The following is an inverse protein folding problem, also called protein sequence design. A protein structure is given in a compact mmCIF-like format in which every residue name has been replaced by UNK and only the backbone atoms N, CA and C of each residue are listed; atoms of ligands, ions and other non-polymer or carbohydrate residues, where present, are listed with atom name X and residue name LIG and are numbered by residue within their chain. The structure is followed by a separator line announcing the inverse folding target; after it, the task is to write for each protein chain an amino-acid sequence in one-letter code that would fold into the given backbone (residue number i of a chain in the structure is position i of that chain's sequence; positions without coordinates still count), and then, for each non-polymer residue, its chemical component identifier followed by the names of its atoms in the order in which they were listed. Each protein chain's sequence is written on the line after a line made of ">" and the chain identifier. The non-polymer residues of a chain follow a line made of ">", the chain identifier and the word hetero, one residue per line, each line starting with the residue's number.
data_IF_770919457150
#
_entry.id   IF_770919457150
#
_cell.length_a   1.000
_cell.length_b   1.000
_cell.length_c   1.000
_cell.angle_alpha   90.00
_cell.angle_beta   90.00
_cell.angle_gamma   90.00
#
_symmetry.space_group_name_H-M   'P 1'
#
loop_
_entity.id
_entity.type
_entity.pdbx_description
1 polymer ?
#
# COMPACT_ATOMS: atom_id res chain seq x y z
N UNK A 1 36.97 27.27 29.04
CA UNK A 1 36.26 26.78 27.92
C UNK A 1 36.24 25.08 28.37
N UNK A 2 35.10 24.90 28.93
CA UNK A 2 34.74 23.43 29.29
C UNK A 2 34.39 22.54 28.41
N UNK A 3 35.10 21.90 27.95
CA UNK A 3 35.13 20.55 26.59
C UNK A 3 33.80 19.78 27.08
N UNK A 4 32.70 20.12 26.38
CA UNK A 4 31.53 19.08 26.65
C UNK A 4 32.31 17.52 25.73
N UNK A 5 32.04 16.83 26.81
CA UNK A 5 31.90 15.05 26.62
C UNK A 5 31.27 14.91 25.68
N UNK A 6 31.76 13.83 24.52
CA UNK A 6 30.94 13.94 23.50
C UNK A 6 29.71 12.76 24.12
N UNK A 7 28.31 13.01 23.52
CA UNK A 7 27.07 12.73 23.76
C UNK A 7 26.69 11.32 23.56
N UNK A 8 27.89 10.61 23.35
CA UNK A 8 27.22 8.61 22.67
C UNK A 8 28.17 7.96 23.37
N UNK A 9 27.84 7.12 24.23
CA UNK A 9 28.00 6.12 24.99
C UNK A 9 27.23 4.74 24.36
N UNK A 10 27.96 4.16 23.26
CA UNK A 10 26.83 3.00 22.81
C UNK A 10 26.08 2.10 24.16
N UNK A 11 27.38 2.45 25.72
CA UNK A 11 26.80 0.94 26.31
C UNK A 11 25.77 1.53 27.56
N UNK A 12 25.28 2.66 27.38
CA UNK A 12 23.81 2.99 27.99
C UNK A 12 22.90 3.90 27.54
N UNK A 13 23.09 3.37 26.01
CA UNK A 13 21.39 3.65 25.02
C UNK A 13 20.01 3.51 26.05
N UNK A 14 20.57 2.18 26.54
CA UNK A 14 19.00 1.68 27.33
C UNK A 14 18.81 1.74 28.60
N UNK A 15 19.78 2.26 29.45
CA UNK A 15 19.73 2.98 30.78
C UNK A 15 18.50 3.27 31.57
N UNK A 16 17.45 3.95 30.83
CA UNK A 16 16.54 4.04 30.61
C UNK A 16 14.76 3.43 30.28
N UNK A 17 15.37 2.46 29.89
CA UNK A 17 14.38 1.42 29.21
C UNK A 17 14.04 0.39 30.47
N UNK A 18 12.79 0.78 30.88
CA UNK A 18 12.57 -0.35 31.64
C UNK A 18 11.27 -1.28 30.89
N UNK A 19 11.25 -2.58 31.68
CA UNK A 19 10.55 -3.78 30.78
C UNK A 19 9.37 -3.62 30.69
N UNK A 20 8.67 -2.41 30.96
CA UNK A 20 7.27 -1.98 30.80
C UNK A 20 7.06 -1.30 29.85
N UNK A 21 8.24 -0.33 29.56
CA UNK A 21 8.71 0.43 28.06
C UNK A 21 9.04 -0.15 26.91
N UNK A 22 8.96 -1.41 26.84
CA UNK A 22 9.28 -2.41 25.75
C UNK A 22 8.01 -2.95 25.36
N UNK A 23 8.14 -3.09 23.92
CA UNK A 23 6.80 -3.50 23.80
C UNK A 23 6.52 -5.30 23.75
N UNK A 24 6.18 -5.55 25.00
CA UNK A 24 5.91 -6.95 24.77
C UNK A 24 4.79 -7.37 23.82
N UNK A 25 5.23 -8.10 23.29
CA UNK A 25 4.38 -8.73 21.97
C UNK A 25 2.35 -8.69 22.16
N UNK A 26 1.78 -8.20 21.59
CA UNK A 26 0.60 -7.99 21.75
C UNK A 26 -0.47 -8.76 21.67
N UNK A 27 0.46 -9.76 20.24
CA UNK A 27 -0.43 -10.44 19.96
C UNK A 27 -0.54 -9.79 18.60
N UNK A 28 -1.28 -10.44 17.63
CA UNK A 28 -1.76 -10.36 16.39
C UNK A 28 -2.65 -8.94 16.13
N UNK A 29 -2.57 -7.97 15.09
CA UNK A 29 -3.42 -7.02 15.31
C UNK A 29 -2.72 -6.07 14.52
N UNK A 30 -3.65 -4.46 14.36
CA UNK A 30 -2.77 -2.92 14.24
C UNK A 30 -2.51 -2.82 15.17
N UNK A 31 -1.20 -1.73 15.23
CA UNK A 31 -0.26 -1.32 16.40
C UNK A 31 -0.02 -0.26 16.04
N UNK A 32 0.64 0.83 17.08
CA UNK A 32 1.27 2.07 16.87
C UNK A 32 2.93 1.86 17.49
N UNK A 33 3.66 2.08 17.23
CA UNK A 33 5.07 2.18 17.83
C UNK A 33 5.55 3.26 17.41
N UNK A 34 5.61 3.72 18.83
CA UNK A 34 5.93 5.09 19.03
C UNK A 34 7.78 5.26 19.19
N UNK A 35 8.17 5.76 18.37
CA UNK A 35 9.73 6.24 18.57
C UNK A 35 10.26 7.82 19.36
N UNK A 36 10.78 7.53 20.36
CA UNK A 36 11.45 8.65 21.07
C UNK A 36 12.80 9.03 21.10
N UNK A 37 13.21 10.29 21.36
CA UNK A 37 14.15 10.94 21.56
C UNK A 37 14.27 11.65 22.76
N UNK A 38 15.35 11.23 23.95
CA UNK A 38 15.29 11.40 24.84
C UNK A 38 13.89 12.29 25.48
N UNK A 39 13.16 11.28 25.50
CA UNK A 39 11.23 11.73 25.92
C UNK A 39 10.84 11.79 24.73
N UNK A 40 10.97 12.68 24.14
CA UNK A 40 10.29 13.68 22.82
C UNK A 40 9.46 12.39 21.64
N UNK A 41 8.44 12.11 21.20
CA UNK A 41 8.18 11.63 20.56
C UNK A 41 8.20 12.14 18.93
N UNK A 42 9.03 11.42 18.15
CA UNK A 42 9.60 12.16 17.16
C UNK A 42 9.32 11.04 15.99
N UNK A 43 8.92 10.19 16.32
CA UNK A 43 7.81 9.37 15.08
C UNK A 43 6.74 8.08 15.39
N UNK A 44 5.93 7.94 14.47
CA UNK A 44 4.83 6.78 15.02
C UNK A 44 5.01 5.68 13.55
N UNK A 45 5.36 4.73 13.82
CA UNK A 45 4.77 3.67 12.47
C UNK A 45 3.70 3.02 13.05
N UNK A 46 2.63 3.20 12.05
CA UNK A 46 1.68 1.97 12.10
C UNK A 46 2.06 0.65 11.94
N UNK A 47 1.80 -0.64 12.41
CA UNK A 47 2.37 -1.98 12.25
C UNK A 47 0.87 -2.63 11.72
N UNK A 48 0.90 -3.49 11.18
CA UNK A 48 -0.01 -4.82 10.94
C UNK A 48 1.00 -6.24 11.34
N UNK A 49 0.46 -6.79 12.68
CA UNK A 49 1.39 -8.21 13.15
C UNK A 49 0.52 -9.69 12.51
N UNK A 50 0.58 -10.18 11.65
CA UNK A 50 -0.57 -10.99 11.05
C UNK A 50 1.25 -12.66 11.46
N UNK A 51 0.24 -13.34 11.21
CA UNK A 51 0.75 -15.00 11.41
C UNK A 51 2.07 -15.00 10.75
N UNK A 52 2.43 -14.77 9.33
CA UNK A 52 3.92 -14.37 8.79
C UNK A 52 4.27 -13.25 8.43
N UNK A 53 3.50 -12.13 8.39
CA UNK A 53 3.71 -10.89 8.09
C UNK A 53 4.32 -9.97 9.60
N UNK A 54 5.32 -9.11 9.59
CA UNK A 54 4.94 -7.22 9.99
C UNK A 54 4.98 -6.37 8.90
N UNK A 55 3.81 -6.26 9.01
CA UNK A 55 3.43 -5.47 7.99
C UNK A 55 3.63 -3.54 8.65
N UNK A 56 4.56 -2.63 7.87
CA UNK A 56 5.01 -1.55 7.91
C UNK A 56 4.31 -0.30 6.80
N UNK A 57 2.91 -0.02 7.72
CA UNK A 57 1.97 0.47 7.06
C UNK A 57 2.14 2.17 7.13
N UNK A 58 2.21 2.18 7.99
CA UNK A 58 2.52 4.16 7.46
C UNK A 58 3.65 4.32 8.42
N UNK A 59 4.18 5.53 8.23
CA UNK A 59 5.33 6.29 9.19
C UNK A 59 4.96 7.68 9.25
N UNK A 60 5.00 8.10 10.65
CA UNK A 60 4.64 9.73 10.47
C UNK A 60 6.16 9.93 11.45
N UNK A 61 6.50 11.41 11.16
CA UNK A 61 7.24 11.77 11.71
C UNK A 61 7.70 13.50 11.97
N UNK A 62 8.07 13.85 13.12
CA UNK A 62 8.24 15.33 13.23
C UNK A 62 9.71 15.70 12.40
N UNK A 63 8.82 16.70 11.29
CA UNK A 63 10.41 17.04 10.09
C UNK A 63 11.47 17.64 10.84
N UNK A 64 11.73 18.27 11.98
CA UNK A 64 12.72 18.62 12.32
C UNK A 64 14.14 17.59 12.96
N UNK A 65 13.08 16.34 12.84
CA UNK A 65 13.95 15.11 12.65
C UNK A 65 14.64 14.49 11.29
N UNK A 66 13.95 15.14 10.18
CA UNK A 66 13.90 14.89 8.52
C UNK A 66 15.58 14.40 8.45
N UNK A 67 16.58 14.94 8.87
CA UNK A 67 18.00 14.76 8.48
C UNK A 67 18.63 13.33 9.17
N UNK A 68 17.55 12.79 10.39
CA UNK A 68 17.87 11.25 10.40
C UNK A 68 17.51 10.33 9.79
N UNK A 69 16.80 10.55 8.70
CA UNK A 69 16.20 10.05 7.48
C UNK A 69 15.50 8.52 8.41
N UNK A 70 14.16 9.14 9.13
CA UNK A 70 13.37 7.79 10.44
C UNK A 70 13.45 6.95 9.51
N UNK A 71 12.48 7.49 7.91
CA UNK A 71 12.02 5.88 7.60
C UNK A 71 13.00 4.86 7.23
N UNK A 72 14.30 4.95 7.21
CA UNK A 72 15.43 3.53 7.49
C UNK A 72 15.38 3.34 8.78
N UNK A 73 15.61 4.18 10.14
CA UNK A 73 16.05 4.29 11.34
C UNK A 73 14.20 3.53 11.77
N UNK A 74 13.24 3.94 11.35
CA UNK A 74 11.80 3.07 11.87
C UNK A 74 11.93 1.80 11.18
N UNK A 75 12.33 1.41 9.98
CA UNK A 75 12.16 0.06 9.19
C UNK A 75 13.56 -0.99 10.35
N UNK A 76 14.84 -0.52 10.47
CA UNK A 76 16.04 -0.78 11.31
C UNK A 76 14.95 -1.60 12.76
N UNK A 77 14.23 -0.72 13.45
CA UNK A 77 13.58 -0.95 14.46
C UNK A 77 12.43 -1.89 14.59
N UNK A 78 11.73 -1.60 13.31
CA UNK A 78 10.56 -2.74 13.19
C UNK A 78 11.34 -3.89 12.82
N UNK A 79 12.52 -4.70 12.15
CA UNK A 79 12.89 -5.33 11.83
C UNK A 79 13.88 -6.32 13.20
N UNK A 80 14.10 -5.41 14.03
CA UNK A 80 14.81 -5.93 15.55
C UNK A 80 13.09 -6.26 16.11
N UNK A 81 12.32 -5.63 16.13
CA UNK A 81 11.22 -6.06 16.53
C UNK A 81 10.39 -7.31 16.46
N UNK A 82 10.85 -7.62 15.01
CA UNK A 82 10.21 -8.33 14.19
C UNK A 82 11.22 -9.72 14.72
N UNK A 83 12.37 -9.63 15.09
CA UNK A 83 13.38 -10.39 15.05
C UNK A 83 13.20 -11.16 16.52
N UNK A 84 12.67 -10.57 17.61
CA UNK A 84 12.13 -10.73 18.90
C UNK A 84 10.81 -11.46 18.89
N UNK A 85 10.11 -11.06 18.09
CA UNK A 85 8.54 -11.66 18.15
C UNK A 85 8.91 -12.67 17.24
N UNK A 86 9.78 -13.06 16.71
CA UNK A 86 10.08 -14.43 16.06
C UNK A 86 10.63 -15.50 17.08
N UNK A 87 11.57 -14.84 17.35
CA UNK A 87 12.65 -15.87 18.74
C UNK A 87 11.49 -16.37 19.25
N UNK A 88 10.66 -15.13 20.16
CA UNK A 88 10.69 -15.58 21.63
C UNK A 88 8.85 -15.81 21.65
N UNK A 89 8.15 -15.36 20.79
CA UNK A 89 6.38 -15.82 20.66
C UNK A 89 5.70 -16.43 19.43
N UNK A 90 6.49 -15.82 17.76
CA UNK A 90 5.96 -16.71 16.88
C UNK A 90 7.21 -16.73 15.62
N UNK A 91 7.15 -18.15 15.63
CA UNK A 91 8.43 -18.80 15.03
C UNK A 91 7.95 -18.55 13.21
N UNK A 92 6.55 -18.40 13.46
CA UNK A 92 5.86 -18.35 11.76
C UNK A 92 6.14 -17.01 10.99
N UNK A 93 5.98 -16.12 12.14
CA UNK A 93 7.22 -14.58 11.97
C UNK A 93 8.14 -14.51 10.61
N UNK A 94 7.75 -15.13 9.75
CA UNK A 94 8.40 -14.92 8.25
C UNK A 94 8.94 -13.40 7.53
N UNK A 95 8.20 -12.78 7.08
CA UNK A 95 8.32 -11.81 6.53
C UNK A 95 7.72 -10.16 6.93
N UNK A 96 9.26 -9.50 6.31
CA UNK A 96 8.43 -7.99 6.79
C UNK A 96 8.26 -6.75 5.14
N UNK A 97 7.16 -6.73 5.51
CA UNK A 97 6.14 -5.98 4.37
C UNK A 97 6.41 -4.75 4.24
N UNK A 98 7.50 -3.93 3.22
CA UNK A 98 7.43 -2.58 3.11
C UNK A 98 6.35 -1.66 2.09
N UNK A 99 5.12 -2.59 1.95
CA UNK A 99 4.07 -2.45 1.34
C UNK A 99 4.42 -1.82 -0.35
N UNK A 100 3.74 -0.93 -0.97
CA UNK A 100 4.22 -0.53 -2.15
C UNK A 100 5.49 0.22 -2.37
N UNK A 101 6.40 0.08 -3.70
CA UNK A 101 7.48 0.99 -3.50
C UNK A 101 6.71 1.35 -5.24
N UNK A 102 7.86 2.46 -5.60
CA UNK A 102 7.87 3.30 -7.04
C UNK A 102 9.55 3.31 -6.97
N UNK A 103 10.15 2.99 -8.35
CA UNK A 103 11.32 3.26 -8.42
C UNK A 103 11.60 4.70 -8.81
N UNK A 104 11.05 5.33 -9.59
CA UNK A 104 10.87 6.49 -9.50
C UNK A 104 10.58 7.79 -8.28
N UNK A 105 10.16 7.21 -7.22
CA UNK A 105 10.04 8.08 -6.05
C UNK A 105 11.73 7.66 -4.85
N UNK A 106 12.10 8.79 -4.89
CA UNK A 106 13.74 8.71 -4.30
C UNK A 106 12.89 8.48 -2.84
N UNK A 107 11.93 8.56 -2.67
CA UNK A 107 11.65 8.08 -1.02
C UNK A 107 11.29 7.02 -0.70
N UNK A 108 10.88 6.06 -1.39
CA UNK A 108 10.86 4.99 -1.22
C UNK A 108 11.85 3.79 -1.74
N UNK A 109 12.63 4.51 -2.62
CA UNK A 109 13.83 3.78 -3.09
C UNK A 109 14.56 2.65 -2.12
N UNK A 110 14.31 3.24 -1.10
CA UNK A 110 15.60 2.65 0.42
C UNK A 110 14.90 1.24 0.28
N UNK A 111 13.48 1.00 0.23
CA UNK A 111 12.84 -0.45 -0.02
C UNK A 111 13.85 -1.38 -0.53
N UNK A 112 13.84 -0.77 -1.43
CA UNK A 112 14.89 -1.97 -2.37
C UNK A 112 16.17 -2.03 -2.21
N UNK A 113 16.76 -1.63 -0.46
CA UNK A 113 18.30 -2.04 0.09
C UNK A 113 18.44 -2.99 0.99
N UNK A 114 16.66 -3.21 1.92
CA UNK A 114 16.77 -4.53 2.07
C UNK A 114 17.56 -5.96 1.84
N UNK A 115 17.42 -6.86 2.31
CA UNK A 115 18.14 -8.14 2.01
C UNK A 115 18.05 -9.17 3.08
N UNK A 116 17.44 -10.22 2.68
CA UNK A 116 16.59 -10.61 1.17
C UNK A 116 16.00 -10.22 0.71
N UNK A 117 15.74 -9.55 -0.48
CA UNK A 117 14.64 -8.80 -0.82
C UNK A 117 13.48 -9.40 -2.13
N UNK A 118 12.16 -9.31 -1.29
CA UNK A 118 11.38 -9.73 -2.65
C UNK A 118 9.99 -8.71 -3.00
N UNK A 119 9.70 -8.98 -4.64
CA UNK A 119 8.48 -8.39 -4.74
C UNK A 119 7.28 -9.60 -5.06
N UNK A 120 6.19 -9.04 -5.09
CA UNK A 120 5.13 -9.86 -5.99
C UNK A 120 5.43 -9.61 -6.85
N UNK A 121 5.28 -10.72 -8.06
CA UNK A 121 4.59 -10.95 -9.18
C UNK A 121 3.28 -10.35 -9.62
N UNK A 122 3.08 -9.41 -10.83
CA UNK A 122 1.55 -8.78 -10.26
C UNK A 122 1.07 -9.76 -11.52
N UNK A 123 1.58 -10.71 -12.09
CA UNK A 123 0.49 -11.83 -12.68
C UNK A 123 0.26 -13.23 -11.81
N UNK A 124 1.38 -13.64 -11.36
CA UNK A 124 1.80 -14.67 -11.08
C UNK A 124 1.39 -14.84 -9.12
N UNK A 125 1.61 -13.79 -8.43
CA UNK A 125 1.78 -13.08 -7.37
C UNK A 125 2.94 -14.51 -6.57
N UNK A 126 3.68 -14.76 -6.96
CA UNK A 126 4.90 -15.11 -6.60
C UNK A 126 5.78 -13.92 -6.35
N UNK A 127 6.88 -14.82 -5.45
CA UNK A 127 7.44 -13.84 -4.91
C UNK A 127 8.69 -14.07 -5.93
N UNK A 128 9.37 -12.85 -6.14
CA UNK A 128 10.26 -12.71 -6.93
C UNK A 128 11.79 -11.97 -6.19
N UNK A 129 12.89 -12.40 -6.23
CA UNK A 129 14.03 -11.85 -5.71
C UNK A 129 14.25 -10.54 -6.56
N UNK A 130 14.52 -8.85 -5.51
CA UNK A 130 14.55 -7.87 -5.92
C UNK A 130 15.37 -7.78 -7.24
N UNK A 131 16.87 -8.46 -6.91
CA UNK A 131 17.75 -8.45 -7.58
C UNK A 131 17.61 -9.17 -9.08
N UNK A 132 16.27 -10.19 -9.05
CA UNK A 132 16.37 -10.63 -10.30
C UNK A 132 14.86 -9.91 -11.15
N UNK A 133 14.43 -9.24 -10.37
CA UNK A 133 13.33 -8.18 -11.07
C UNK A 133 13.70 -6.46 -11.21
N UNK A 134 14.80 -5.97 -10.61
CA UNK A 134 15.66 -4.86 -10.74
C UNK A 134 15.80 -4.26 -12.14
N UNK A 135 16.98 -5.08 -13.40
CA UNK A 135 16.99 -4.79 -14.04
C UNK A 135 16.13 -4.68 -15.22
N UNK A 136 14.93 -5.66 -15.61
CA UNK A 136 13.51 -5.33 -16.17
C UNK A 136 12.74 -3.91 -15.24
N UNK A 137 12.86 -4.12 -14.27
CA UNK A 137 11.84 -2.82 -13.68
C UNK A 137 12.24 -1.86 -14.48
N UNK A 138 13.56 -1.03 -14.22
CA UNK A 138 14.35 -0.09 -14.83
C UNK A 138 14.06 0.18 -15.81
N UNK A 139 14.47 -0.95 -16.84
CA UNK A 139 14.21 -0.49 -18.87
C UNK A 139 12.16 -0.58 -18.62
N UNK A 140 11.66 -0.92 -17.91
CA UNK A 140 10.53 -0.12 -18.01
C UNK A 140 10.03 1.13 -17.43
N UNK A 141 10.83 1.58 -16.32
CA UNK A 141 10.93 2.78 -15.81
C UNK A 141 11.19 4.23 -16.67
N UNK A 142 11.98 3.54 -17.92
CA UNK A 142 12.84 4.47 -18.84
C UNK A 142 11.81 4.54 -20.37
N UNK A 143 10.59 3.44 -20.42
CA UNK A 143 9.55 3.68 -21.38
C UNK A 143 8.39 4.82 -21.60
N UNK A 144 8.29 5.13 -22.17
CA UNK A 144 7.20 6.51 -22.04
C UNK A 144 5.87 5.76 -21.82
N UNK A 145 4.79 6.37 -21.64
CA UNK A 145 3.14 5.83 -21.22
C UNK A 145 2.85 5.27 -22.13
N UNK A 146 3.04 6.00 -23.38
CA UNK A 146 2.11 5.41 -24.75
C UNK A 146 2.40 4.26 -24.90
N UNK A 147 3.96 3.81 -24.32
CA UNK A 147 4.56 2.13 -24.93
C UNK A 147 3.95 1.47 -23.81
N UNK A 148 4.37 2.06 -22.52
CA UNK A 148 3.56 1.11 -21.62
C UNK A 148 2.04 0.79 -22.15
N UNK A 149 1.46 1.72 -22.43
CA UNK A 149 -0.10 1.67 -22.65
C UNK A 149 -0.15 0.49 -23.72
N UNK A 150 0.29 0.61 -24.50
CA UNK A 150 0.50 -0.03 -25.70
C UNK A 150 0.95 -2.31 -25.26
N UNK A 151 1.37 -2.33 -24.19
CA UNK A 151 1.87 -3.75 -23.65
C UNK A 151 0.29 -4.40 -23.62
N UNK A 152 0.23 -5.72 -24.40
CA UNK A 152 -0.95 -6.15 -24.37
C UNK A 152 -0.91 -7.03 -23.29
N UNK A 153 -0.09 -7.23 -22.57
CA UNK A 153 0.72 -8.22 -20.70
C UNK A 153 0.85 -7.85 -20.11
N UNK A 154 -0.04 -8.45 -19.19
CA UNK A 154 -0.11 -8.02 -17.75
C UNK A 154 1.64 -8.31 -17.26
N UNK A 155 2.49 -7.45 -16.74
CA UNK A 155 3.69 -7.44 -16.29
C UNK A 155 4.21 -9.15 -15.48
N UNK A 156 4.91 -9.26 -15.92
CA UNK A 156 5.19 -10.95 -15.42
C UNK A 156 6.85 -10.88 -14.52
N UNK A 157 6.94 -11.04 -13.90
CA UNK A 157 8.42 -10.89 -13.25
C UNK A 157 8.75 -12.84 -12.36
N UNK A 158 7.62 -13.20 -12.85
CA UNK A 158 8.21 -14.48 -12.36
C UNK A 158 8.58 -15.31 -13.74
N UNK A 159 9.13 -16.43 -13.48
CA UNK A 159 9.41 -17.93 -14.70
C UNK A 159 8.48 -18.64 -14.37
N UNK A 160 7.67 -18.75 -13.69
CA UNK A 160 7.04 -20.24 -12.62
C UNK A 160 6.19 -20.47 -13.67
N UNK A 161 5.48 -19.76 -14.78
CA UNK A 161 4.24 -20.04 -15.79
C UNK A 161 5.18 -19.41 -17.27
N UNK A 162 4.91 -20.00 -18.47
CA UNK A 162 5.43 -19.39 -19.61
C UNK A 162 4.52 -18.36 -20.03
N UNK A 163 4.80 -17.52 -21.21
CA UNK A 163 3.66 -16.20 -21.40
C UNK A 163 2.77 -16.94 -21.84
N UNK A 164 2.64 -17.87 -22.48
CA UNK A 164 1.80 -18.89 -23.78
C UNK A 164 0.33 -19.60 -22.51
N UNK A 165 0.91 -19.93 -21.37
CA UNK A 165 0.08 -20.46 -19.85
C UNK A 165 -0.69 -19.35 -19.45
N UNK A 166 -2.12 -19.69 -19.24
CA UNK A 166 -3.15 -18.89 -18.44
C UNK A 166 -2.89 -19.35 -17.16
N UNK A 167 -2.93 -18.20 -15.69
CA UNK A 167 -2.71 -18.38 -14.66
C UNK A 167 -3.80 -18.68 -14.24
N UNK A 168 -4.29 -19.75 -13.08
CA UNK A 168 -5.95 -20.31 -12.31
C UNK A 168 -6.62 -18.75 -12.28
N UNK A 169 -6.36 -17.61 -12.01
CA UNK A 169 -7.12 -16.60 -12.04
C UNK A 169 -7.56 -16.16 -13.63
N UNK A 170 -6.77 -15.99 -14.40
CA UNK A 170 -6.56 -15.93 -16.11
C UNK A 170 -7.84 -16.96 -16.41
N UNK A 171 -7.85 -18.49 -16.10
CA UNK A 171 -8.88 -19.52 -16.45
C UNK A 171 -9.92 -18.89 -15.77
N UNK A 172 -9.87 -19.01 -14.64
CA UNK A 172 -11.76 -18.37 -14.41
C UNK A 172 -11.91 -16.78 -14.85
N UNK A 173 -11.12 -15.84 -15.02
CA UNK A 173 -11.55 -14.96 -15.96
C UNK A 173 -12.41 -15.30 -17.11
N UNK A 174 -12.02 -16.23 -17.99
CA UNK A 174 -12.65 -16.84 -19.05
C UNK A 174 -13.68 -17.25 -18.69
N UNK A 175 -13.16 -18.89 -18.03
CA UNK A 175 -14.35 -19.45 -17.65
C UNK A 175 -15.55 -18.72 -17.08
N UNK A 176 -15.28 -17.90 -16.30
CA UNK A 176 -16.75 -17.29 -15.85
C UNK A 176 -16.89 -16.09 -16.57
N UNK A 177 -16.54 -15.41 -17.66
CA UNK A 177 -16.49 -14.09 -17.95
C UNK A 177 -18.10 -13.72 -18.13
N UNK A 178 -18.66 -14.56 -18.69
CA UNK A 178 -20.23 -14.52 -19.22
C UNK A 178 -20.94 -14.35 -17.67
N UNK A 179 -20.78 -15.21 -16.38
CA UNK A 179 -21.49 -15.49 -15.11
C UNK A 179 -21.26 -13.84 -14.54
N UNK A 180 -19.67 -13.39 -14.77
CA UNK A 180 -19.33 -11.84 -14.13
C UNK A 180 -19.61 -10.34 -15.08
N UNK A 181 -20.00 -10.90 -16.29
CA UNK A 181 -20.85 -9.73 -17.11
C UNK A 181 -22.20 -9.74 -16.72
N UNK A 182 -22.79 -10.92 -16.35
CA UNK A 182 -24.01 -10.88 -15.85
C UNK A 182 -24.23 -10.93 -14.22
N UNK A 183 -23.54 -11.03 -13.81
CA UNK A 183 -23.68 -10.56 -12.45
C UNK A 183 -24.68 -9.26 -12.11
N UNK A 184 -25.09 -9.58 -11.21
CA UNK A 184 -26.61 -8.37 -11.17
C UNK A 184 -26.01 -7.45 -9.65
N UNK A 185 -26.66 -6.31 -9.59
CA UNK A 185 -26.55 -5.15 -8.48
C UNK A 185 -27.65 -4.59 -8.73
N UNK A 186 -28.19 -4.19 -7.46
CA UNK A 186 -29.37 -3.72 -7.31
C UNK A 186 -29.17 -2.12 -7.05
N UNK A 187 -29.42 -1.51 -8.31
CA UNK A 187 -29.64 -0.01 -8.23
C UNK A 187 -30.71 0.67 -7.50
N UNK A 188 -30.36 1.55 -6.52
CA UNK A 188 -31.21 2.21 -5.73
C UNK A 188 -32.21 1.37 -5.09
N UNK A 189 -32.52 0.21 -4.84
CA UNK A 189 -33.56 -0.56 -4.67
C UNK A 189 -34.72 -0.13 -5.84
N UNK A 190 -34.14 -0.37 -7.08
CA UNK A 190 -35.67 0.08 -7.79
C UNK A 190 -35.45 -1.03 -9.08
N UNK A 191 -34.13 -0.92 -9.53
CA UNK A 191 -33.77 -1.39 -11.20
C UNK A 191 -32.65 -2.61 -10.79
N UNK A 192 -32.24 -3.84 -11.46
CA UNK A 192 -31.22 -4.39 -11.23
C UNK A 192 -30.51 -3.99 -12.50
N UNK A 193 -28.68 -4.06 -12.48
CA UNK A 193 -27.94 -4.28 -13.25
C UNK A 193 -27.18 -5.06 -13.65
N UNK A 194 -26.23 -5.05 -14.53
CA UNK A 194 -25.37 -6.02 -14.65
C UNK A 194 -23.78 -5.48 -14.56
N UNK A 195 -22.97 -5.92 -14.56
CA UNK A 195 -21.77 -5.77 -14.65
C UNK A 195 -21.61 -5.15 -16.02
N UNK A 196 -22.40 -6.41 -17.07
CA UNK A 196 -22.43 -5.60 -19.08
C UNK A 196 -23.06 -4.38 -18.63
N UNK A 197 -23.37 -3.87 -18.04
CA UNK A 197 -24.76 -2.42 -18.59
C UNK A 197 -23.26 -1.24 -17.68
N UNK A 198 -22.21 -1.63 -17.17
CA UNK A 198 -20.98 -0.37 -16.88
C UNK A 198 -19.96 -0.33 -18.39
N UNK A 199 -19.74 0.88 -18.90
CA UNK A 199 -18.69 1.67 -19.49
C UNK A 199 -17.32 0.93 -19.01
N UNK A 200 -17.38 1.20 -18.19
CA UNK A 200 -15.69 0.71 -16.81
C UNK A 200 -15.81 -0.64 -16.61
N UNK A 201 -15.70 -1.39 -17.64
CA UNK A 201 -15.96 -3.10 -16.52
C UNK A 201 -15.04 -3.42 -15.94
N UNK A 202 -13.30 -3.05 -16.62
CA UNK A 202 -12.14 -4.16 -16.07
C UNK A 202 -12.05 -4.53 -14.67
N UNK A 203 -12.09 -3.38 -13.76
CA UNK A 203 -11.71 -3.02 -12.13
C UNK A 203 -13.01 -3.84 -11.80
N UNK A 204 -14.22 -3.93 -11.91
CA UNK A 204 -15.47 -4.89 -11.54
C UNK A 204 -15.35 -6.08 -11.93
N UNK A 205 -15.26 -6.30 -12.74
CA UNK A 205 -14.87 -7.83 -13.24
C UNK A 205 -13.66 -8.49 -12.43
N UNK A 206 -12.71 -8.13 -12.18
CA UNK A 206 -11.93 -8.33 -11.71
C UNK A 206 -12.26 -8.17 -9.77
N UNK A 207 -12.95 -7.40 -9.96
CA UNK A 207 -13.71 -8.06 -8.19
C UNK A 207 -14.42 -8.77 -8.42
N UNK A 208 -15.49 -8.93 -9.12
CA UNK A 208 -16.55 -10.04 -9.45
C UNK A 208 -15.82 -11.68 -9.46
N UNK A 209 -14.83 -11.68 -9.89
CA UNK A 209 -13.96 -12.76 -10.48
C UNK A 209 -12.51 -13.05 -8.85
N UNK A 210 -12.51 -12.27 -8.47
CA UNK A 210 -12.03 -12.09 -7.06
C UNK A 210 -12.89 -12.68 -5.25
N UNK A 211 -14.14 -12.20 -6.09
CA UNK A 211 -15.84 -12.90 -5.01
C UNK A 211 -15.94 -14.06 -5.34
N UNK A 212 -15.90 -14.45 -6.76
CA UNK A 212 -16.58 -16.11 -6.95
C UNK A 212 -14.90 -17.10 -6.69
N UNK A 213 -13.59 -16.69 -6.64
CA UNK A 213 -12.63 -17.40 -6.44
C UNK A 213 -12.71 -17.57 -5.00
N UNK A 214 -12.90 -16.58 -4.04
CA UNK A 214 -12.98 -16.65 -2.54
C UNK A 214 -14.29 -17.19 -1.90
N UNK A 215 -15.18 -16.76 -2.55
CA UNK A 215 -16.45 -17.27 -1.46
C UNK A 215 -17.65 -18.51 -2.80
N UNK A 216 -16.55 -18.59 -3.61
CA UNK A 216 -17.46 -19.97 -4.80
C UNK A 216 -18.71 -19.26 -5.26
N UNK A 217 -18.48 -20.25 -6.60
CA UNK A 217 -19.98 -19.59 -7.89
C UNK A 217 -21.06 -19.71 -6.70
N UNK A 218 -21.75 -21.27 -5.86
CA UNK A 218 -22.64 -21.11 -5.53
C UNK A 218 -23.26 -20.35 -4.36
N UNK A 219 -22.02 -19.66 -3.38
CA UNK A 219 -22.38 -18.83 -3.02
C UNK A 219 -22.77 -17.63 -3.65
N UNK A 220 -21.36 -16.64 -4.45
CA UNK A 220 -21.94 -15.90 -5.02
C UNK A 220 -23.03 -15.40 -5.69
N UNK A 221 -23.48 -16.34 -6.22
CA UNK A 221 -25.36 -16.50 -7.48
C UNK A 221 -26.48 -16.02 -6.08
N UNK A 222 -26.01 -15.95 -5.19
CA UNK A 222 -26.90 -15.52 -4.03
C UNK A 222 -26.83 -14.49 -3.45
N UNK A 223 -25.70 -13.65 -3.51
CA UNK A 223 -25.32 -12.43 -3.14
C UNK A 223 -25.91 -11.28 -3.92
N UNK A 224 -26.59 -10.56 -3.17
CA UNK A 224 -27.25 -8.97 -3.66
C UNK A 224 -26.29 -8.15 -3.34
N UNK A 225 -25.56 -7.25 -4.13
CA UNK A 225 -24.81 -6.27 -3.86
C UNK A 225 -25.89 -5.19 -4.24
N UNK A 226 -25.62 -3.94 -3.78
CA UNK A 226 -26.90 -2.74 -3.82
C UNK A 226 -25.61 -1.65 -4.08
N UNK A 227 -25.48 -0.96 -5.25
CA UNK A 227 -25.19 -0.03 -6.03
C UNK A 227 -25.53 1.67 -5.24
N UNK A 228 -24.98 2.34 -4.45
CA UNK A 228 -25.42 3.38 -3.85
C UNK A 228 -24.68 4.30 -4.21
N UNK A 229 -24.53 5.03 -5.45
CA UNK A 229 -24.38 6.29 -5.77
C UNK A 229 -24.52 7.37 -5.79
N UNK A 230 -24.74 8.67 -6.17
CA UNK A 230 -25.54 9.88 -6.15
C UNK A 230 -25.96 9.86 -7.67
N UNK A 231 -26.72 10.43 -7.95
CA UNK A 231 -26.91 10.77 -9.18
C UNK A 231 -25.83 11.59 -10.12
N UNK A 232 -24.83 11.30 -11.21
CA UNK A 232 -24.46 12.35 -11.54
C UNK A 232 -25.51 13.01 -12.92
N UNK A 233 -25.30 14.37 -12.50
CA UNK A 233 -26.01 15.57 -12.98
C UNK A 233 -25.52 15.46 -14.48
N UNK A 234 -26.47 15.27 -15.30
CA UNK A 234 -26.03 15.24 -16.73
C UNK A 234 -27.00 16.25 -17.60
N UNK A 235 -26.13 17.40 -18.50
CA UNK A 235 -27.33 18.57 -19.31
C UNK A 235 -27.93 17.48 -20.62
N UNK A 236 -28.50 18.15 -20.83
CA UNK A 236 -29.31 17.86 -22.30
C UNK A 236 -28.64 17.18 -23.45
N UNK A 237 -27.30 17.08 -22.89
CA UNK A 237 -26.39 16.91 -24.06
C UNK A 237 -26.06 15.78 -24.25
N UNK A 238 -25.99 15.42 -22.65
CA UNK A 238 -25.40 14.00 -22.19
C UNK A 238 -23.81 14.24 -21.37
N UNK A 239 -23.52 15.33 -21.51
CA UNK A 239 -22.38 15.62 -20.55
C UNK A 239 -22.18 16.01 -18.84
N UNK A 240 -21.56 15.17 -18.13
CA UNK A 240 -21.12 15.84 -16.84
C UNK A 240 -21.34 16.98 -16.09
N UNK A 241 -22.40 17.47 -15.60
CA UNK A 241 -22.81 18.25 -14.75
C UNK A 241 -21.44 18.53 -13.84
N UNK A 242 -20.51 18.99 -13.80
CA UNK A 242 -19.44 19.31 -12.47
C UNK A 242 -20.08 19.97 -11.66
N UNK A 243 -20.09 19.87 -10.70
CA UNK A 243 -21.00 20.63 -9.49
C UNK A 243 -19.72 21.36 -9.02
N UNK A 244 -19.48 22.51 -8.91
CA UNK A 244 -18.31 23.01 -8.59
C UNK A 244 -18.45 22.47 -6.88
N UNK A 245 -17.13 22.33 -6.05
CA UNK A 245 -17.02 22.41 -5.16
C UNK A 245 -17.19 23.83 -4.37
N UNK A 246 -18.44 23.42 -2.93
CA UNK A 246 -18.93 24.55 -2.36
C UNK A 246 -17.69 25.09 -1.75
N UNK A 247 -17.20 26.84 -2.65
CA UNK A 247 -16.30 27.85 -2.38
C UNK A 247 -16.15 27.49 -0.52
N UNK A 248 -15.26 27.06 0.39
CA UNK A 248 -14.99 27.42 1.68
C UNK A 248 -15.12 28.47 1.82
N UNK A 249 -16.27 29.39 2.40
CA UNK A 249 -16.55 30.41 3.14
C UNK A 249 -15.77 30.68 3.82
N UNK A 250 -15.01 32.07 3.01
CA UNK A 250 -14.01 32.56 3.86
C UNK A 250 -14.03 32.54 5.34
N UNK A 251 -12.84 31.84 6.44
CA UNK A 251 -12.07 32.87 7.23
C UNK A 251 -11.42 33.63 7.10
N UNK A 252 -12.20 35.18 7.79
CA UNK A 252 -11.07 35.85 7.43
C UNK A 252 -10.38 36.19 8.46
N UNK A 253 -9.07 36.21 8.60
CA UNK A 253 -7.88 36.41 9.14
C UNK A 253 -6.68 37.04 8.64
N UNK A 254 -6.92 38.33 8.17
CA UNK A 254 -5.06 38.90 8.83
C UNK A 254 -4.31 38.97 7.65
N UNK A 255 -3.88 39.04 6.62
CA UNK A 255 -3.01 39.28 5.62
C UNK A 255 -1.65 39.86 6.78
N UNK A 256 -1.44 40.30 7.10
CA UNK A 256 -0.14 41.06 7.21
C UNK A 256 1.20 41.26 5.83
N UNK A 257 1.30 41.99 5.34
CA UNK A 257 2.09 42.18 4.43
C UNK A 257 3.81 41.74 4.78
N UNK A 258 4.29 40.78 4.36
CA UNK A 258 5.67 41.28 3.73
C UNK A 258 5.96 41.01 2.60
N UNK A 259 6.22 41.46 1.11
CA UNK A 259 6.88 41.10 -0.29
C UNK A 259 8.35 40.59 0.26
N UNK A 260 9.05 39.68 -0.51
CA UNK A 260 10.87 40.27 -0.59
C UNK A 260 10.40 39.08 -1.95
N UNK A 261 11.36 39.79 -2.78
CA UNK A 261 11.66 39.60 -4.42
C UNK A 261 13.04 38.93 -4.06
N UNK A 262 13.63 38.51 -5.27
CA UNK A 262 14.73 38.33 -5.76
C UNK A 262 15.26 36.71 -5.09
N UNK A 263 16.10 36.13 -6.30
CA UNK A 263 17.11 35.48 -6.36
C UNK A 263 17.25 33.92 -5.71
#
# INVERSE_FOLDING_TARGET
>A
MAKRPAPFNSDTVNDGKVAKDEGVYPGRGSYHLYHRIDGKLVAVSCLDITTKYLVSQYLMYDPDYAFLKLGVVSAVHELEYMAMIREQFNPDLQYYHLCDFSLSCPKLAYKMNYRPGFLICPRTNDLVSVDKAKPYLEELSKMRIAEKSSMESILQLADSISQDEMTEGELYALAFKEEADNFPFLYKNRQTLTLGDFTEKEPKIKFALAMIKNVGVQCFGGLVLELKFEDIKIDEEGQIIQEEEPKAEGSGGDGEGAGDQDQ
#
